data_IF_529567747185
#
_entry.id   IF_529567747185
#
_cell.length_a   1.000
_cell.length_b   1.000
_cell.length_c   1.000
_cell.angle_alpha   90.00
_cell.angle_beta   90.00
_cell.angle_gamma   90.00
#
_symmetry.space_group_name_H-M   'P 1'
#
loop_
_entity.id
_entity.type
_entity.pdbx_description
1 polymer ?
#
# COMPACT_ATOMS: atom_id res chain seq x y z
N UNK A 1 -13.17 44.59 -52.98
CA UNK A 1 -13.12 43.13 -52.31
C UNK A 1 -11.89 42.46 -52.65
N UNK A 2 -11.33 42.03 -51.48
CA UNK A 2 -10.29 40.94 -51.21
C UNK A 2 -10.80 40.47 -49.82
N UNK A 3 -9.90 38.70 -49.84
CA UNK A 3 -10.55 37.92 -48.56
C UNK A 3 -10.07 38.04 -47.24
N UNK A 4 -10.88 37.54 -46.58
CA UNK A 4 -10.11 37.30 -45.43
C UNK A 4 -9.70 35.97 -44.78
N UNK A 5 -8.22 35.90 -44.31
CA UNK A 5 -7.41 34.56 -44.49
C UNK A 5 -7.45 34.31 -42.74
N UNK A 6 -8.38 33.78 -42.14
CA UNK A 6 -8.13 33.09 -41.38
C UNK A 6 -7.33 32.03 -41.29
N UNK A 7 -6.13 31.90 -40.67
CA UNK A 7 -5.07 30.67 -40.67
C UNK A 7 -5.78 30.10 -38.83
N UNK A 8 -6.17 28.90 -39.12
CA UNK A 8 -6.25 28.32 -37.92
C UNK A 8 -5.52 27.60 -37.55
N UNK A 9 -4.89 27.86 -36.30
CA UNK A 9 -3.85 27.42 -35.63
C UNK A 9 -4.18 25.92 -35.05
N UNK A 10 -3.84 25.16 -35.62
CA UNK A 10 -4.17 23.55 -34.83
C UNK A 10 -3.88 23.17 -33.73
N UNK A 11 -4.40 23.45 -32.53
CA UNK A 11 -3.82 23.31 -31.22
C UNK A 11 -4.06 21.70 -31.03
N UNK A 12 -2.44 21.32 -31.24
CA UNK A 12 -2.49 19.77 -30.86
C UNK A 12 -1.87 19.43 -29.22
N UNK A 13 -3.46 18.94 -28.95
CA UNK A 13 -3.98 18.33 -27.55
C UNK A 13 -2.44 16.79 -27.60
N UNK A 14 -1.97 17.19 -26.73
CA UNK A 14 -0.88 15.64 -26.28
C UNK A 14 -1.30 15.44 -25.26
N UNK A 15 -2.38 14.28 -25.46
CA UNK A 15 -3.08 13.42 -24.68
C UNK A 15 -1.84 12.87 -24.14
N UNK A 16 -1.81 12.97 -22.61
CA UNK A 16 -0.49 12.34 -22.32
C UNK A 16 -1.31 10.99 -21.33
N UNK A 17 -1.12 10.15 -21.95
CA UNK A 17 -1.58 8.87 -21.17
C UNK A 17 -1.37 8.67 -20.15
N UNK A 18 -1.66 8.90 -18.88
CA UNK A 18 -1.69 8.76 -17.59
C UNK A 18 -1.85 7.14 -17.54
N UNK A 19 -1.33 6.23 -17.91
CA UNK A 19 -1.19 4.90 -17.71
C UNK A 19 -1.89 4.98 -15.52
N UNK A 20 -2.74 5.11 -15.55
CA UNK A 20 -3.70 4.23 -14.06
C UNK A 20 -2.56 3.24 -13.92
N UNK A 21 -1.67 2.83 -13.24
CA UNK A 21 -1.55 1.61 -12.78
C UNK A 21 -2.68 1.26 -11.60
N UNK A 22 -4.19 0.53 -11.63
CA UNK A 22 -4.65 0.40 -10.82
C UNK A 22 -4.07 0.07 -9.28
N UNK A 23 -3.91 1.07 -8.58
CA UNK A 23 -3.00 1.17 -7.13
C UNK A 23 -3.61 0.10 -6.52
N UNK A 24 -3.00 -0.94 -5.31
CA UNK A 24 -3.65 -2.01 -5.02
C UNK A 24 -4.27 -1.42 -3.66
N UNK A 25 -6.24 -2.20 -3.97
CA UNK A 25 -6.81 -1.72 -2.83
C UNK A 25 -6.31 -1.88 -1.22
N UNK A 26 -5.58 -2.87 -1.21
CA UNK A 26 -4.56 -2.70 -0.17
C UNK A 26 -3.31 -1.84 0.35
N UNK A 27 -3.61 -1.34 1.30
CA UNK A 27 -2.18 -0.24 1.88
C UNK A 27 -2.15 -0.17 2.94
N UNK A 28 -0.50 -0.21 3.27
CA UNK A 28 0.37 -0.11 4.67
C UNK A 28 -0.55 1.49 5.16
N UNK A 29 -0.26 1.45 7.07
CA UNK A 29 -0.51 3.05 7.32
C UNK A 29 0.53 2.55 8.73
N UNK A 30 1.49 3.90 8.55
CA UNK A 30 2.22 3.22 9.42
C UNK A 30 2.11 4.43 10.65
N UNK A 31 1.50 4.09 11.96
CA UNK A 31 1.24 5.18 13.08
C UNK A 31 1.95 4.95 14.38
N UNK A 32 2.48 6.04 14.81
CA UNK A 32 3.75 6.26 16.06
C UNK A 32 2.49 6.09 17.12
N UNK A 33 3.45 5.05 18.00
CA UNK A 33 2.87 4.89 19.37
C UNK A 33 3.49 5.43 20.53
N UNK A 34 3.55 4.89 21.46
CA UNK A 34 4.59 6.00 22.23
C UNK A 34 6.36 5.66 22.19
N UNK A 35 7.18 6.77 22.06
CA UNK A 35 8.64 6.64 21.95
C UNK A 35 8.76 6.43 20.41
N UNK A 36 9.70 5.47 21.25
CA UNK A 36 10.27 5.10 19.38
C UNK A 36 9.53 3.53 18.85
N UNK A 37 8.19 3.72 19.51
CA UNK A 37 7.61 2.43 18.93
C UNK A 37 6.54 2.74 18.06
N UNK A 38 5.99 1.92 16.91
CA UNK A 38 5.29 2.58 15.31
C UNK A 38 4.50 0.76 15.48
N UNK A 39 3.44 1.39 14.81
CA UNK A 39 2.13 0.26 14.90
C UNK A 39 2.17 0.28 13.11
N UNK A 40 2.47 -0.55 12.72
CA UNK A 40 2.80 -1.30 11.14
C UNK A 40 0.92 -1.87 10.84
N UNK A 41 0.03 -1.15 10.13
CA UNK A 41 -0.99 -1.51 9.79
C UNK A 41 -1.26 -2.13 8.45
N UNK A 42 -2.08 -3.07 8.04
CA UNK A 42 -2.47 -3.64 7.12
C UNK A 42 -3.76 -2.92 6.81
N UNK A 43 -4.68 -1.96 6.17
CA UNK A 43 -5.69 -1.48 5.55
C UNK A 43 -6.36 -2.14 4.08
N UNK A 44 -7.42 -2.37 4.53
CA UNK A 44 -7.92 -2.84 2.90
C UNK A 44 -9.74 -2.43 3.38
N UNK A 45 -10.45 -2.18 2.01
CA UNK A 45 -11.73 -2.10 1.83
C UNK A 45 -12.83 -3.42 2.77
N UNK A 46 -13.71 -2.78 3.29
CA UNK A 46 -14.70 -4.27 3.90
C UNK A 46 -14.99 -5.02 3.12
N UNK A 47 -15.37 -5.20 1.63
CA UNK A 47 -15.16 -6.10 0.47
C UNK A 47 -14.44 -7.06 0.15
N UNK A 48 -12.76 -6.39 0.78
CA UNK A 48 -11.78 -7.28 0.46
C UNK A 48 -11.43 -8.38 1.87
N UNK A 49 -10.56 -9.19 1.54
CA UNK A 49 -10.08 -9.71 3.15
C UNK A 49 -8.36 -10.66 2.42
N UNK A 50 -7.75 -10.45 3.84
CA UNK A 50 -5.84 -11.38 3.58
C UNK A 50 -6.27 -12.25 3.36
N UNK A 51 -5.13 -13.10 2.66
CA UNK A 51 -5.49 -14.84 2.23
C UNK A 51 -5.03 -15.02 3.75
N UNK A 52 -5.49 -16.10 4.66
CA UNK A 52 -4.67 -16.19 6.02
C UNK A 52 -3.38 -17.51 6.11
N UNK A 53 -3.27 -18.31 4.97
CA UNK A 53 -2.60 -19.22 5.00
C UNK A 53 -1.43 -18.83 3.46
N UNK A 54 -1.34 -17.51 3.02
CA UNK A 54 -0.66 -17.21 1.81
C UNK A 54 1.07 -16.71 2.28
N UNK A 55 1.35 -16.60 1.50
CA UNK A 55 3.27 -16.27 1.63
C UNK A 55 3.42 -14.94 1.70
N UNK A 56 2.46 -14.35 2.59
CA UNK A 56 2.64 -12.79 2.61
C UNK A 56 4.40 -12.46 2.86
N UNK A 57 4.40 -11.35 2.55
CA UNK A 57 6.20 -10.65 2.59
C UNK A 57 6.21 -9.28 2.91
N UNK A 58 6.52 -8.41 3.99
CA UNK A 58 6.93 -7.35 4.17
C UNK A 58 8.51 -7.09 4.38
N UNK A 59 8.73 -5.84 3.79
CA UNK A 59 10.31 -5.32 3.61
C UNK A 59 10.22 -4.09 4.40
N UNK A 60 11.28 -4.15 5.46
CA UNK A 60 11.32 -2.82 5.82
C UNK A 60 13.36 -2.44 5.35
N UNK A 61 13.01 -1.19 4.46
CA UNK A 61 14.57 -0.39 4.25
C UNK A 61 14.58 0.50 5.37
N UNK A 62 15.41 0.79 5.69
CA UNK A 62 15.19 2.07 6.63
C UNK A 62 16.46 2.61 6.32
N UNK A 63 16.67 4.40 5.38
CA UNK A 63 17.53 5.13 4.64
C UNK A 63 18.01 5.39 5.70
N UNK A 64 19.25 6.26 5.63
CA UNK A 64 20.56 6.98 6.13
C UNK A 64 19.77 7.54 7.41
N UNK A 65 20.52 7.20 9.00
CA UNK A 65 20.25 7.26 10.54
C UNK A 65 18.87 7.10 10.81
N UNK A 66 18.42 6.34 9.75
CA UNK A 66 16.77 5.18 10.81
C UNK A 66 17.41 3.66 10.59
N UNK A 67 17.00 2.81 11.91
CA UNK A 67 17.35 1.70 11.92
C UNK A 67 16.14 0.99 12.84
N UNK A 68 16.02 -0.22 12.25
CA UNK A 68 15.08 -0.83 12.51
C UNK A 68 15.45 -2.15 13.18
N UNK A 69 14.97 -1.40 14.84
CA UNK A 69 15.71 -2.49 16.07
C UNK A 69 15.09 -3.56 16.08
N UNK A 70 13.54 -3.71 15.82
CA UNK A 70 12.18 -4.74 15.78
C UNK A 70 11.46 -4.44 15.14
N UNK A 71 11.24 -6.11 14.34
CA UNK A 71 9.93 -6.05 14.06
C UNK A 71 9.75 -7.33 13.79
N UNK A 72 8.33 -7.64 13.85
CA UNK A 72 7.62 -9.40 14.13
C UNK A 72 6.66 -9.17 12.20
N UNK A 73 7.24 -9.25 11.41
CA UNK A 73 6.36 -8.61 10.06
C UNK A 73 5.23 -9.73 9.78
N UNK A 74 4.90 -10.94 10.55
CA UNK A 74 3.97 -11.51 10.62
C UNK A 74 2.73 -10.93 10.50
N UNK A 75 1.94 -11.41 9.30
CA UNK A 75 0.77 -11.38 8.84
C UNK A 75 -0.47 -11.94 9.25
N UNK A 76 -1.18 -11.55 10.61
CA UNK A 76 -1.92 -12.43 11.46
C UNK A 76 -3.86 -11.28 12.08
N UNK A 77 -4.69 -11.90 12.17
CA UNK A 77 -5.46 -10.81 12.69
C UNK A 77 -6.73 -12.10 12.74
N UNK A 78 -7.85 -11.20 12.77
CA UNK A 78 -9.17 -11.96 13.18
C UNK A 78 -9.56 -12.38 11.44
N UNK A 79 -9.77 -13.78 12.17
CA UNK A 79 -10.30 -14.63 10.83
C UNK A 79 -12.02 -13.79 10.45
N UNK A 80 -12.28 -14.12 9.43
CA UNK A 80 -13.00 -13.71 8.56
C UNK A 80 -14.57 -14.98 8.72
N UNK A 81 -16.03 -14.13 9.01
CA UNK A 81 -16.91 -15.24 9.96
C UNK A 81 -17.46 -15.48 8.60
N UNK A 82 -17.37 -14.81 7.39
CA UNK A 82 -18.00 -15.88 6.32
C UNK A 82 -17.12 -16.74 5.51
N UNK A 83 -15.65 -16.22 5.39
CA UNK A 83 -14.68 -17.19 4.81
C UNK A 83 -13.68 -17.38 5.47
N UNK A 84 -13.49 -18.43 5.96
CA UNK A 84 -12.65 -19.18 7.16
C UNK A 84 -11.00 -18.89 6.52
N UNK A 85 -11.02 -19.18 5.43
CA UNK A 85 -9.52 -19.42 4.55
C UNK A 85 -9.38 -17.35 4.34
N UNK A 86 -9.99 -16.25 5.01
CA UNK A 86 -9.07 -15.09 4.97
C UNK A 86 -9.37 -14.19 6.41
N UNK A 87 -8.37 -13.80 6.56
CA UNK A 87 -8.44 -12.54 7.61
C UNK A 87 -9.48 -11.61 7.13
N UNK A 88 -10.42 -10.65 7.67
CA UNK A 88 -11.57 -9.50 7.80
C UNK A 88 -10.37 -8.52 8.07
N UNK A 89 -9.43 -8.70 9.11
CA UNK A 89 -8.82 -7.64 9.63
C UNK A 89 -7.34 -8.12 10.00
N UNK A 90 -6.21 -7.30 9.90
CA UNK A 90 -5.13 -7.75 10.45
C UNK A 90 -4.67 -7.13 11.49
N UNK A 91 -3.85 -7.52 12.52
CA UNK A 91 -3.47 -7.23 14.08
C UNK A 91 -2.16 -6.30 13.57
N UNK A 92 -2.28 -5.08 14.15
CA UNK A 92 -0.88 -4.19 14.05
C UNK A 92 0.03 -4.53 14.08
N UNK A 93 0.95 -4.79 12.90
CA UNK A 93 2.42 -5.30 13.43
C UNK A 93 3.12 -4.02 14.14
N UNK A 94 4.07 -4.53 15.56
CA UNK A 94 4.44 -3.68 15.87
C UNK A 94 5.94 -3.58 15.59
N UNK A 95 6.73 -2.21 15.46
CA UNK A 95 7.67 -2.20 15.19
C UNK A 95 9.05 -0.93 15.90
N UNK A 96 9.80 -1.33 16.53
CA UNK A 96 10.96 -0.32 17.47
C UNK A 96 11.59 0.34 15.92
N UNK A 97 11.61 1.85 15.88
CA UNK A 97 12.64 2.26 15.16
C UNK A 97 13.38 3.28 16.21
N UNK A 98 14.85 3.45 15.57
CA UNK A 98 15.54 4.31 16.24
C UNK A 98 16.05 5.60 15.40
N UNK A 99 17.15 6.99 15.36
CA UNK A 99 16.83 7.62 14.33
C UNK A 99 15.47 8.23 13.39
N UNK A 100 16.43 8.79 12.92
CA UNK A 100 15.33 9.63 11.95
C UNK A 100 16.00 9.49 10.50
N UNK A 101 15.11 9.42 9.41
CA UNK A 101 14.97 9.15 7.93
C UNK A 101 13.78 8.10 7.56
N UNK A 102 14.43 8.16 6.11
CA UNK A 102 12.87 7.38 5.37
C UNK A 102 13.18 5.64 5.69
N UNK A 103 11.91 5.35 6.10
CA UNK A 103 11.67 3.76 5.75
C UNK A 103 10.92 3.97 4.66
N UNK A 104 11.05 2.84 3.73
CA UNK A 104 10.78 2.33 2.85
C UNK A 104 10.18 0.94 3.27
N UNK A 105 8.93 0.59 2.70
CA UNK A 105 7.83 -0.45 3.21
C UNK A 105 7.41 -1.24 2.22
N UNK A 106 7.97 -2.45 1.61
CA UNK A 106 7.68 -3.06 0.72
C UNK A 106 6.61 -4.14 0.84
N UNK A 107 5.52 -4.04 0.37
CA UNK A 107 4.91 -5.62 1.01
C UNK A 107 4.33 -6.77 -0.27
N UNK A 108 4.19 -7.42 -0.40
CA UNK A 108 3.52 -8.52 -1.50
C UNK A 108 2.57 -9.81 -0.84
N UNK A 109 1.18 -8.98 -0.57
CA UNK A 109 0.48 -9.43 0.30
C UNK A 109 -1.09 -10.16 -0.88
N UNK A 110 -1.00 -11.26 0.01
CA UNK A 110 -2.18 -11.87 -1.11
C UNK A 110 -3.85 -11.57 -0.34
N UNK A 111 -4.52 -10.89 -1.63
CA UNK A 111 -6.25 -10.81 -0.92
C UNK A 111 -6.96 -10.87 -1.92
N UNK A 112 -8.04 -10.86 -1.38
CA UNK A 112 -9.68 -11.25 -2.32
C UNK A 112 -10.58 -10.01 -1.72
N UNK A 113 -11.03 -10.08 -3.67
CA UNK A 113 -12.05 -8.92 -3.03
C UNK A 113 -13.27 -9.87 -2.98
N UNK A 114 -14.42 -10.10 -2.35
CA UNK A 114 -14.89 -10.94 -2.25
C UNK A 114 -16.37 -10.62 -2.72
N UNK A 115 -16.73 -9.47 -3.68
CA UNK A 115 -17.63 -8.74 -4.71
C UNK A 115 -17.33 -9.72 -5.90
N UNK A 116 -16.07 -9.83 -6.72
CA UNK A 116 -15.69 -10.28 -7.53
C UNK A 116 -15.16 -11.34 -7.46
N UNK A 117 -15.42 -12.04 -6.66
CA UNK A 117 -14.41 -13.34 -6.29
C UNK A 117 -13.22 -13.56 -7.16
N UNK A 118 -12.36 -11.98 -7.01
CA UNK A 118 -11.04 -11.96 -7.65
C UNK A 118 -9.62 -12.70 -6.49
N UNK A 119 -9.21 -13.01 -6.33
CA UNK A 119 -7.75 -13.35 -5.83
C UNK A 119 -6.77 -12.76 -6.43
N UNK A 120 -6.06 -11.90 -5.59
CA UNK A 120 -4.79 -11.68 -6.69
C UNK A 120 -3.65 -11.49 -5.09
N UNK A 121 -1.89 -11.45 -5.69
CA UNK A 121 -0.98 -10.69 -5.12
C UNK A 121 -0.78 -9.11 -5.17
N UNK A 122 -1.10 -8.38 -4.30
CA UNK A 122 -1.13 -6.73 -3.93
C UNK A 122 0.47 -6.58 -4.01
N UNK A 123 0.94 -5.92 -4.69
CA UNK A 123 2.35 -5.09 -4.56
C UNK A 123 2.30 -3.72 -4.13
N UNK A 124 2.69 -3.70 -2.77
CA UNK A 124 2.28 -2.71 -1.80
C UNK A 124 4.16 -2.05 -1.72
N UNK A 125 3.74 -0.20 -2.06
CA UNK A 125 5.12 -0.06 -1.64
C UNK A 125 4.67 1.20 -1.10
N UNK A 126 5.51 1.62 0.25
CA UNK A 126 5.19 2.85 0.64
C UNK A 126 6.68 3.51 1.62
N UNK A 127 6.75 4.71 1.76
CA UNK A 127 7.66 5.58 1.89
C UNK A 127 7.47 6.61 3.45
N UNK A 128 7.97 6.87 4.22
CA UNK A 128 7.53 7.65 5.52
C UNK A 128 8.83 7.60 5.87
N UNK A 129 8.51 9.27 6.19
CA UNK A 129 9.76 10.05 7.18
C UNK A 129 9.88 10.10 8.46
N UNK A 130 10.25 9.21 8.76
CA UNK A 130 10.82 9.42 10.64
C UNK A 130 11.27 10.05 11.33
N UNK A 131 10.71 11.46 11.96
CA UNK A 131 11.00 12.85 12.36
C UNK A 131 11.17 12.10 14.15
#
# INVERSE_FOLDING_TARGET
>A
MKKIFLIGVLASLITFGISAEDESPVKFKLEKSFGNSYLLKIVHPANYGIQKDAPHKILLNAGNGLKVEKADLKVKGKTSEKKKEYLASVDPIPLVLTGKGELEIHGKIYYCNFDKNICIPGKIQQIEIIH
#
